data_IF_348437715792
#
_entry.id   IF_348437715792
#
_cell.length_a   1.000
_cell.length_b   1.000
_cell.length_c   1.000
_cell.angle_alpha   90.00
_cell.angle_beta   90.00
_cell.angle_gamma   90.00
#
_symmetry.space_group_name_H-M   'P 1'
#
loop_
_entity.id
_entity.type
_entity.pdbx_description
1 polymer ?
#
# COMPACT_ATOMS: atom_id res chain seq x y z
N UNK A 1 -4.31 -18.39 -22.02
CA UNK A 1 -5.04 -19.51 -21.07
C UNK A 1 -5.64 -20.35 -22.24
N UNK A 2 -6.99 -20.18 -23.09
CA UNK A 2 -6.95 -20.77 -24.24
C UNK A 2 -6.46 -21.52 -24.84
N UNK A 3 -5.10 -20.86 -25.56
CA UNK A 3 -3.90 -21.06 -26.53
C UNK A 3 -3.79 -22.85 -26.11
N UNK A 4 -3.43 -23.27 -24.44
CA UNK A 4 -3.18 -24.55 -24.10
C UNK A 4 -3.83 -25.82 -24.30
N UNK A 5 -4.57 -25.14 -23.72
CA UNK A 5 -5.93 -26.12 -23.58
C UNK A 5 -6.68 -27.07 -25.04
N UNK A 6 -6.09 -26.53 -26.18
CA UNK A 6 -6.63 -27.06 -27.62
C UNK A 6 -5.55 -28.02 -27.82
N UNK A 7 -4.08 -27.99 -27.39
CA UNK A 7 -3.04 -28.56 -27.53
C UNK A 7 -2.75 -29.83 -27.20
N UNK A 8 -3.52 -30.50 -25.93
CA UNK A 8 -3.54 -31.49 -25.69
C UNK A 8 -4.77 -32.86 -26.47
N UNK A 9 -5.93 -32.30 -26.24
CA UNK A 9 -6.40 -33.00 -27.69
C UNK A 9 -6.64 -33.07 -28.56
N UNK A 10 -5.89 -32.25 -29.60
CA UNK A 10 -5.83 -32.16 -31.23
C UNK A 10 -4.93 -32.56 -31.57
N UNK A 11 -3.50 -32.48 -30.76
CA UNK A 11 -2.03 -33.20 -31.39
C UNK A 11 -1.56 -34.20 -30.88
N UNK A 12 -2.68 -35.06 -30.09
CA UNK A 12 -2.31 -36.19 -29.33
C UNK A 12 -2.00 -37.71 -30.84
N UNK A 13 -3.22 -37.20 -31.09
CA UNK A 13 -3.55 -38.56 -32.34
C UNK A 13 -3.00 -38.20 -33.68
N UNK A 14 -1.98 -36.99 -34.20
CA UNK A 14 -1.04 -36.80 -35.22
C UNK A 14 -0.35 -37.67 -35.43
N UNK A 15 -0.12 -38.03 -36.28
CA UNK A 15 0.81 -38.99 -37.08
C UNK A 15 2.63 -39.00 -37.02
N UNK A 16 2.98 -37.31 -37.59
CA UNK A 16 4.41 -37.40 -37.61
C UNK A 16 4.95 -35.89 -36.71
N UNK A 17 5.97 -36.10 -36.43
CA UNK A 17 6.31 -35.16 -35.76
C UNK A 17 6.32 -33.81 -35.75
N UNK A 18 6.67 -33.55 -37.51
CA UNK A 18 7.07 -32.47 -38.05
C UNK A 18 5.69 -31.81 -38.54
N UNK A 19 4.61 -33.06 -38.54
CA UNK A 19 3.57 -32.16 -38.61
C UNK A 19 2.42 -31.89 -37.22
N UNK A 20 2.86 -32.07 -36.28
CA UNK A 20 2.70 -31.71 -34.89
C UNK A 20 3.67 -30.41 -34.95
N UNK A 21 4.77 -30.00 -35.48
CA UNK A 21 5.56 -28.66 -34.63
C UNK A 21 5.33 -27.89 -35.84
N UNK A 22 4.48 -28.26 -37.14
CA UNK A 22 4.03 -27.28 -38.13
C UNK A 22 2.89 -27.16 -37.76
N UNK A 23 2.22 -27.72 -36.86
CA UNK A 23 0.83 -26.76 -36.49
C UNK A 23 1.10 -26.04 -35.51
N UNK A 24 2.13 -26.08 -34.26
CA UNK A 24 2.19 -25.32 -33.44
C UNK A 24 2.84 -23.75 -33.65
N UNK A 25 3.46 -24.19 -34.94
CA UNK A 25 4.25 -22.57 -35.50
C UNK A 25 2.73 -22.00 -36.53
N UNK A 26 2.04 -22.83 -36.87
CA UNK A 26 0.69 -21.70 -37.84
C UNK A 26 -0.02 -21.09 -36.49
N UNK A 27 0.51 -21.76 -35.15
CA UNK A 27 -0.85 -21.16 -34.35
C UNK A 27 -0.34 -19.77 -34.07
N UNK A 28 0.84 -19.58 -33.47
CA UNK A 28 1.28 -18.02 -33.30
C UNK A 28 2.94 -17.81 -33.81
N UNK A 29 3.05 -16.94 -34.23
CA UNK A 29 4.40 -16.25 -35.04
C UNK A 29 5.91 -16.00 -33.82
N UNK A 30 5.17 -15.83 -32.80
CA UNK A 30 5.70 -16.28 -31.02
C UNK A 30 6.43 -17.63 -31.03
N UNK A 31 4.99 -18.10 -31.15
CA UNK A 31 5.67 -19.70 -30.39
C UNK A 31 6.69 -20.30 -31.75
N UNK A 32 6.10 -19.81 -32.95
CA UNK A 32 7.32 -20.52 -34.22
C UNK A 32 8.66 -19.77 -33.82
N UNK A 33 9.09 -18.45 -33.65
CA UNK A 33 10.08 -17.81 -33.17
C UNK A 33 10.96 -18.63 -31.62
N UNK A 34 10.31 -19.22 -31.21
CA UNK A 34 10.53 -19.44 -29.66
C UNK A 34 11.17 -21.04 -30.39
N UNK A 35 10.30 -21.85 -30.92
CA UNK A 35 11.02 -23.14 -31.51
C UNK A 35 12.07 -23.03 -32.48
N UNK A 36 12.51 -22.14 -33.16
CA UNK A 36 13.51 -21.85 -33.78
C UNK A 36 14.75 -21.21 -33.09
N UNK A 37 14.29 -21.18 -32.35
CA UNK A 37 16.03 -20.90 -31.36
C UNK A 37 15.71 -21.93 -30.16
N UNK A 38 15.24 -22.79 -30.42
CA UNK A 38 16.04 -23.64 -29.14
C UNK A 38 16.65 -25.17 -30.19
N UNK A 39 17.91 -25.39 -29.21
CA UNK A 39 18.87 -26.34 -29.53
C UNK A 39 18.07 -27.34 -30.70
N UNK A 40 19.34 -27.58 -31.41
CA UNK A 40 18.19 -29.24 -32.40
C UNK A 40 17.89 -30.62 -31.74
N UNK A 41 18.06 -30.60 -30.73
CA UNK A 41 18.00 -32.01 -29.86
C UNK A 41 16.64 -31.58 -28.51
N UNK A 42 16.12 -30.58 -28.56
CA UNK A 42 14.98 -30.08 -28.04
C UNK A 42 13.83 -30.25 -29.49
N UNK A 43 13.94 -29.79 -30.42
CA UNK A 43 13.31 -29.80 -31.67
C UNK A 43 13.02 -30.94 -32.13
N UNK A 44 13.93 -31.77 -32.01
CA UNK A 44 13.47 -33.45 -32.31
C UNK A 44 12.73 -34.35 -31.35
N UNK A 45 12.15 -33.43 -30.39
CA UNK A 45 11.25 -34.16 -29.26
C UNK A 45 10.21 -33.29 -29.11
N UNK A 46 9.07 -33.81 -29.48
CA UNK A 46 8.12 -33.06 -28.83
C UNK A 46 7.76 -32.89 -27.41
N UNK A 47 7.85 -33.56 -26.52
CA UNK A 47 7.62 -33.52 -25.50
C UNK A 47 8.74 -32.20 -24.94
N UNK A 48 9.51 -32.43 -25.17
CA UNK A 48 10.90 -31.43 -24.49
C UNK A 48 10.33 -30.16 -25.41
N UNK A 49 9.73 -30.10 -26.59
CA UNK A 49 9.30 -28.66 -27.47
C UNK A 49 8.32 -28.59 -26.23
N UNK A 50 7.13 -29.34 -26.03
CA UNK A 50 5.38 -28.94 -25.43
C UNK A 50 5.99 -28.78 -24.04
N UNK A 51 7.13 -28.76 -23.25
CA UNK A 51 7.54 -28.92 -21.71
C UNK A 51 8.21 -27.25 -22.12
N UNK A 52 8.75 -27.02 -22.80
CA UNK A 52 9.68 -25.83 -23.20
C UNK A 52 8.66 -24.19 -23.52
N UNK A 53 7.77 -24.78 -24.24
CA UNK A 53 6.42 -23.88 -24.59
C UNK A 53 5.80 -23.57 -23.10
N UNK A 54 5.21 -24.80 -22.59
CA UNK A 54 4.97 -24.78 -21.38
C UNK A 54 5.49 -23.78 -20.65
N UNK A 55 6.91 -24.16 -20.08
CA UNK A 55 7.85 -23.11 -19.27
C UNK A 55 7.58 -21.50 -19.79
N UNK A 56 7.64 -21.31 -20.88
CA UNK A 56 8.15 -20.06 -21.58
C UNK A 56 6.39 -18.99 -21.35
N UNK A 57 5.71 -19.79 -21.98
CA UNK A 57 4.25 -19.18 -22.05
C UNK A 57 3.26 -19.63 -20.59
N UNK A 58 3.58 -20.55 -19.97
CA UNK A 58 2.68 -20.42 -18.44
C UNK A 58 2.91 -19.44 -17.94
N UNK A 59 1.97 -18.58 -17.81
CA UNK A 59 1.76 -17.53 -17.10
C UNK A 59 1.62 -17.74 -15.71
N UNK A 60 2.82 -17.45 -14.77
CA UNK A 60 3.26 -17.35 -13.53
C UNK A 60 2.67 -16.45 -12.78
N UNK A 61 0.82 -16.89 -12.49
CA UNK A 61 0.46 -15.47 -11.71
C UNK A 61 0.87 -15.65 -9.91
N UNK A 62 1.51 -16.76 -9.48
CA UNK A 62 2.02 -16.42 -8.10
C UNK A 62 3.53 -14.80 -8.12
N UNK A 63 4.21 -15.51 -9.44
CA UNK A 63 5.38 -14.44 -9.89
C UNK A 63 4.81 -12.68 -10.09
N UNK A 64 3.78 -12.93 -10.80
CA UNK A 64 3.30 -11.54 -11.15
C UNK A 64 2.94 -10.98 -10.20
N UNK A 65 1.86 -11.64 -9.02
CA UNK A 65 1.19 -11.44 -7.82
C UNK A 65 2.13 -10.63 -7.03
N UNK A 66 3.13 -11.17 -6.80
CA UNK A 66 4.60 -11.02 -5.87
C UNK A 66 4.90 -9.71 -6.22
N UNK A 67 5.34 -9.81 -7.81
CA UNK A 67 5.87 -8.32 -8.64
C UNK A 67 5.01 -6.93 -8.31
N UNK A 68 3.73 -7.26 -8.27
CA UNK A 68 2.78 -6.52 -7.77
C UNK A 68 2.84 -6.03 -6.56
N UNK A 69 2.59 -6.68 -5.83
CA UNK A 69 2.64 -6.58 -4.32
C UNK A 69 3.68 -5.96 -3.30
N UNK A 70 5.08 -6.70 -4.06
CA UNK A 70 6.36 -5.51 -3.96
C UNK A 70 6.32 -3.74 -3.70
N UNK A 71 5.11 -3.44 -4.86
CA UNK A 71 5.47 -2.49 -5.16
C UNK A 71 4.05 -1.51 -4.49
N UNK A 72 3.26 -2.30 -3.90
CA UNK A 72 1.89 -2.04 -2.67
C UNK A 72 2.48 -1.14 -1.36
N UNK A 73 2.41 -0.18 -1.11
CA UNK A 73 2.97 0.37 0.26
C UNK A 73 1.83 1.33 1.28
N UNK A 74 1.51 0.95 2.14
CA UNK A 74 0.34 1.68 3.13
C UNK A 74 0.58 3.23 2.62
N UNK A 75 -0.33 4.21 2.30
CA UNK A 75 -0.40 5.35 2.60
C UNK A 75 -0.55 5.76 3.77
N UNK A 76 0.07 7.07 4.04
CA UNK A 76 0.47 7.81 5.23
C UNK A 76 -1.05 7.69 6.40
N UNK A 77 -2.56 8.12 5.44
CA UNK A 77 -3.45 8.70 6.07
C UNK A 77 -4.62 6.83 5.46
N UNK A 78 -3.79 6.07 5.26
CA UNK A 78 -4.80 4.88 4.38
C UNK A 78 -4.96 4.15 5.73
N UNK A 79 -6.22 3.21 6.53
CA UNK A 79 -6.58 2.67 7.16
C UNK A 79 -5.95 1.60 6.61
N UNK A 80 -5.48 0.40 8.03
CA UNK A 80 -4.28 -0.61 8.00
C UNK A 80 -5.46 -2.05 7.04
N UNK A 81 -6.70 -2.09 7.39
CA UNK A 81 -7.77 -3.26 6.51
C UNK A 81 -7.95 -2.75 4.86
N UNK A 82 -7.98 -1.36 4.40
CA UNK A 82 -7.86 -1.24 3.42
C UNK A 82 -6.42 -1.64 2.93
N UNK A 83 -5.04 -1.07 3.47
CA UNK A 83 -4.25 -1.65 2.78
C UNK A 83 -4.33 -3.06 2.60
N UNK A 84 -4.25 -3.75 3.29
CA UNK A 84 -4.31 -5.09 3.73
C UNK A 84 -5.42 -5.71 2.46
N UNK A 85 -6.22 -5.27 2.21
CA UNK A 85 -7.30 -5.82 0.80
C UNK A 85 -6.20 -5.32 -0.36
N UNK A 86 -6.00 -4.15 -0.22
CA UNK A 86 -5.59 -4.11 -1.56
C UNK A 86 -4.07 -5.08 -1.94
N UNK A 87 -3.16 -5.21 -0.96
CA UNK A 87 -2.12 -5.86 -0.56
C UNK A 87 -2.28 -7.53 -0.82
N UNK A 88 -3.34 -8.06 -0.69
CA UNK A 88 -4.14 -9.27 -0.31
C UNK A 88 -4.50 -9.47 -2.27
N UNK A 89 -5.32 -8.69 -2.94
CA UNK A 89 -5.42 -8.76 -4.26
C UNK A 89 -4.35 -8.92 -4.61
N UNK A 90 -3.42 -7.86 -4.38
CA UNK A 90 -2.33 -7.78 -5.36
C UNK A 90 -1.20 -9.06 -5.27
N UNK A 91 -1.09 -9.40 -4.46
CA UNK A 91 -0.34 -10.54 -3.85
C UNK A 91 -0.71 -12.27 -3.90
N UNK A 92 -2.24 -12.20 -3.88
CA UNK A 92 -2.93 -13.67 -4.63
C UNK A 92 -3.38 -13.85 -5.89
N UNK A 93 -3.68 -12.41 -6.15
CA UNK A 93 -4.59 -12.56 -7.30
C UNK A 93 -5.92 -13.00 -7.32
N UNK A 94 -6.34 -13.42 -8.82
CA UNK A 94 -7.30 -14.52 -8.61
C UNK A 94 -7.46 -15.66 -7.58
N UNK A 95 -5.97 -16.47 -7.19
CA UNK A 95 -5.95 -17.35 -6.67
C UNK A 95 -6.25 -17.80 -5.09
N UNK A 96 -7.25 -16.15 -4.55
CA UNK A 96 -7.64 -16.06 -3.38
C UNK A 96 -8.14 -17.65 -2.65
N UNK A 97 -7.09 -18.45 -1.63
CA UNK A 97 -7.59 -19.43 -1.02
C UNK A 97 -7.96 -18.81 0.36
N UNK A 98 -8.80 -19.75 1.29
CA UNK A 98 -8.43 -19.59 2.81
C UNK A 98 -7.26 -19.95 3.28
N UNK A 99 -6.97 -19.32 4.26
CA UNK A 99 -6.16 -19.30 5.18
C UNK A 99 -4.48 -19.05 3.92
N UNK A 100 -4.70 -18.70 2.94
CA UNK A 100 -3.33 -17.99 1.80
C UNK A 100 -2.50 -17.03 2.96
N UNK A 101 -3.04 -15.80 3.50
CA UNK A 101 -2.69 -15.31 4.24
C UNK A 101 -1.91 -15.17 5.65
N UNK A 102 -1.63 -16.65 5.62
CA UNK A 102 -1.04 -17.09 6.83
C UNK A 102 0.63 -17.33 6.34
N UNK A 103 0.70 -17.25 5.50
CA UNK A 103 1.78 -17.66 4.30
C UNK A 103 2.96 -16.88 4.76
N UNK A 104 3.71 -16.99 5.48
CA UNK A 104 5.20 -16.32 6.15
C UNK A 104 5.68 -15.16 5.02
N UNK A 105 6.25 -15.68 4.35
CA UNK A 105 6.21 -14.30 3.27
C UNK A 105 5.16 -13.28 2.77
N UNK A 106 4.03 -13.10 3.15
CA UNK A 106 2.86 -12.38 2.82
C UNK A 106 2.89 -11.31 4.18
N UNK A 107 3.21 -12.52 5.27
CA UNK A 107 3.14 -11.47 6.59
C UNK A 107 3.99 -10.39 6.66
N UNK A 108 5.26 -11.14 6.36
CA UNK A 108 6.54 -10.35 6.20
C UNK A 108 6.61 -9.07 5.10
N UNK A 109 5.86 -9.13 4.31
CA UNK A 109 5.69 -8.59 3.48
C UNK A 109 4.79 -7.07 3.53
N UNK A 110 3.62 -7.55 3.98
CA UNK A 110 2.51 -6.98 5.07
C UNK A 110 2.96 -5.66 5.63
N UNK A 111 3.93 -6.52 6.47
CA UNK A 111 4.71 -5.56 7.91
C UNK A 111 5.57 -4.13 7.29
N UNK A 112 6.56 -4.75 6.48
CA UNK A 112 7.61 -4.11 5.54
C UNK A 112 6.62 -3.15 4.81
N UNK A 113 5.56 -3.57 4.65
CA UNK A 113 5.34 -2.45 3.45
C UNK A 113 4.11 -1.10 4.41
N UNK A 114 4.48 -1.59 5.78
CA UNK A 114 3.13 -0.75 6.76
C UNK A 114 4.21 0.61 6.87
N UNK A 115 3.31 1.45 6.77
CA UNK A 115 3.29 3.00 7.01
C UNK A 115 5.00 3.35 7.83
N UNK A 116 5.83 3.70 8.32
CA UNK A 116 6.90 3.95 9.24
C UNK A 116 6.35 4.19 10.39
N UNK A 117 5.51 5.30 10.14
CA UNK A 117 5.28 5.90 11.54
C UNK A 117 3.67 5.51 12.52
N UNK A 118 3.66 4.29 12.07
CA UNK A 118 2.97 3.40 13.21
C UNK A 118 3.76 2.02 13.71
N UNK A 119 5.33 1.64 13.28
CA UNK A 119 5.78 0.92 13.86
C UNK A 119 6.13 0.81 15.05
N UNK A 120 6.71 2.27 15.92
CA UNK A 120 6.77 2.43 16.92
C UNK A 120 5.36 2.31 18.01
N UNK A 121 4.54 2.32 17.51
CA UNK A 121 3.09 1.38 18.06
C UNK A 121 2.56 -0.35 18.38
N UNK A 122 3.41 -0.49 17.27
CA UNK A 122 3.28 -1.98 17.17
C UNK A 122 3.87 -2.93 18.05
N UNK A 123 5.10 -2.48 18.44
CA UNK A 123 5.93 -3.00 19.47
C UNK A 123 6.91 -4.56 18.67
N UNK A 124 7.28 -5.29 19.44
CA UNK A 124 8.24 -6.59 19.14
C UNK A 124 6.75 -7.73 18.22
N UNK A 125 7.49 -7.96 17.02
CA UNK A 125 6.47 -9.03 16.26
C UNK A 125 6.75 -10.00 15.93
N UNK A 126 6.27 -10.97 16.41
CA UNK A 126 6.75 -12.63 16.40
C UNK A 126 6.04 -13.29 15.46
N UNK A 127 5.76 -13.45 13.89
CA UNK A 127 5.37 -14.20 12.68
C UNK A 127 5.04 -15.23 12.87
N UNK A 128 5.93 -16.20 13.65
CA UNK A 128 5.38 -17.63 14.06
C UNK A 128 4.74 -17.88 14.98
N UNK A 129 4.35 -16.93 15.72
CA UNK A 129 3.02 -16.90 16.83
C UNK A 129 2.06 -16.14 16.43
N UNK A 130 2.31 -15.27 15.27
CA UNK A 130 0.82 -14.18 15.61
C UNK A 130 0.41 -14.71 13.85
N UNK A 131 -1.14 -14.76 14.08
CA UNK A 131 -1.98 -15.07 12.69
C UNK A 131 -2.00 -13.45 12.01
N UNK A 132 -2.71 -13.76 10.81
CA UNK A 132 -2.69 -12.29 10.18
C UNK A 132 -3.80 -11.66 10.69
N UNK A 133 -4.34 -12.19 11.12
CA UNK A 133 -5.82 -11.34 11.87
C UNK A 133 -5.31 -10.69 13.65
N UNK A 134 -4.22 -11.34 13.75
CA UNK A 134 -3.41 -10.29 15.46
C UNK A 134 -2.65 -9.70 14.41
N UNK A 135 -2.03 -9.30 13.08
CA UNK A 135 -1.25 -8.31 12.43
C UNK A 135 -1.79 -7.10 12.12
N UNK A 136 -3.44 -7.70 11.71
CA UNK A 136 -4.02 -6.38 11.14
C UNK A 136 -4.74 -6.21 12.20
N UNK A 137 -5.27 -6.50 13.42
CA UNK A 137 -5.56 -5.81 14.65
C UNK A 137 -4.38 -5.19 15.47
N UNK A 138 -3.52 -5.68 15.52
CA UNK A 138 -2.18 -4.56 15.72
C UNK A 138 -1.78 -3.30 15.10
N UNK A 139 -1.77 -3.32 13.56
CA UNK A 139 -1.77 -2.05 12.55
C UNK A 139 -2.84 -1.30 13.24
N UNK A 140 -4.44 -1.91 12.98
CA UNK A 140 -5.25 -1.23 13.29
C UNK A 140 -5.05 -0.09 14.48
N UNK A 141 -4.95 -0.61 15.94
CA UNK A 141 -4.59 -0.22 16.92
C UNK A 141 -3.40 0.85 16.97
N UNK A 142 -2.00 0.70 16.38
CA UNK A 142 -1.08 1.23 16.18
C UNK A 142 -1.70 2.96 15.20
N UNK A 143 -2.17 2.22 14.19
CA UNK A 143 -2.83 3.24 13.19
C UNK A 143 -3.64 4.29 14.09
N UNK A 144 -4.26 3.88 15.37
CA UNK A 144 -5.54 4.84 16.39
C UNK A 144 -4.62 5.36 16.54
N UNK A 145 -4.04 4.64 17.50
CA UNK A 145 -2.54 5.09 18.72
C UNK A 145 -2.25 6.79 18.21
N UNK A 146 -1.64 6.83 16.98
CA UNK A 146 -0.84 7.17 15.87
C UNK A 146 -1.92 8.48 15.84
N UNK A 147 -2.96 8.27 15.52
CA UNK A 147 -4.30 9.32 15.40
C UNK A 147 -4.60 10.11 16.58
N UNK A 148 -4.28 9.66 17.41
CA UNK A 148 -4.86 10.52 18.65
C UNK A 148 -3.75 11.09 18.83
N UNK A 149 -2.45 10.55 19.21
CA UNK A 149 -0.97 11.12 19.58
C UNK A 149 -1.00 12.61 18.57
N UNK A 150 -1.37 12.94 17.13
CA UNK A 150 -1.10 13.66 16.49
C UNK A 150 -2.46 14.97 16.93
N UNK A 151 -3.59 14.71 17.25
CA UNK A 151 -4.40 15.29 17.67
C UNK A 151 -3.97 16.17 19.03
N UNK A 152 -3.31 15.35 19.97
CA UNK A 152 -3.07 15.86 21.02
C UNK A 152 -1.82 17.06 21.02
N UNK A 153 -1.04 17.00 20.15
CA UNK A 153 0.13 17.71 19.78
C UNK A 153 -0.46 19.29 19.40
N UNK A 154 -1.61 19.51 18.65
CA UNK A 154 -2.23 20.54 17.91
C UNK A 154 -2.90 21.80 18.91
N UNK A 155 -3.24 20.90 20.44
CA UNK A 155 -3.32 21.95 21.75
C UNK A 155 -2.72 21.95 22.37
N UNK A 156 -2.22 23.54 22.31
CA UNK A 156 -1.61 23.98 23.51
C UNK A 156 -1.65 23.74 25.14
N UNK A 157 -1.44 22.85 25.60
CA UNK A 157 -1.92 22.55 27.03
C UNK A 157 -1.43 23.77 27.41
N UNK A 158 -1.94 24.68 27.77
CA UNK A 158 -1.83 26.24 28.79
C UNK A 158 -2.34 25.29 30.16
N UNK A 159 -1.57 24.75 30.54
CA UNK A 159 -1.89 24.72 32.79
C UNK A 159 -1.93 25.85 32.58
N UNK A 160 -3.02 26.02 33.10
CA UNK A 160 -3.57 27.64 33.94
C UNK A 160 -3.28 27.22 35.24
N UNK A 161 -2.25 27.81 35.82
CA UNK A 161 -1.68 28.00 36.69
C UNK A 161 -2.97 28.85 37.46
N UNK A 162 -3.76 28.52 38.17
CA UNK A 162 -4.08 29.53 39.12
C UNK A 162 -3.35 30.43 40.03
N UNK A 163 -2.52 31.18 39.29
CA UNK A 163 -2.27 32.20 40.41
C UNK A 163 -3.46 33.17 41.41
N UNK A 164 -3.15 32.41 42.76
CA UNK A 164 -3.98 32.69 43.72
C UNK A 164 -3.83 34.38 43.93
N UNK A 165 -4.22 35.49 43.68
CA UNK A 165 -3.82 36.98 43.68
C UNK A 165 -3.31 37.79 44.96
N UNK A 166 -3.46 36.85 45.63
CA UNK A 166 -2.98 36.86 47.32
C UNK A 166 -1.36 36.88 47.74
N UNK A 167 -0.78 36.74 47.02
CA UNK A 167 0.65 36.92 47.29
C UNK A 167 1.25 38.11 46.57
N UNK A 168 1.45 38.43 45.09
CA UNK A 168 1.92 39.61 44.68
C UNK A 168 2.23 41.28 45.52
N UNK A 169 2.84 41.19 46.65
CA UNK A 169 2.96 42.29 47.38
C UNK A 169 3.75 43.27 46.38
N UNK A 170 3.75 43.83 45.23
CA UNK A 170 4.69 44.97 44.93
C UNK A 170 4.97 45.94 46.05
N UNK A 171 6.66 46.30 46.40
CA UNK A 171 7.25 47.10 46.70
C UNK A 171 7.19 48.40 46.44
N UNK A 172 6.20 49.68 46.41
CA UNK A 172 6.80 50.66 45.99
C UNK A 172 7.75 51.44 45.98
N UNK A 173 8.67 52.37 45.31
CA UNK A 173 9.57 53.25 45.62
C UNK A 173 9.12 54.26 45.28
N UNK A 174 8.81 55.53 46.05
CA UNK A 174 8.43 56.64 46.25
C UNK A 174 9.16 57.82 45.15
N UNK A 175 8.21 58.26 43.84
CA UNK A 175 8.08 59.93 43.41
C UNK A 175 9.28 60.39 42.92
N UNK A 176 8.85 60.60 41.87
CA UNK A 176 9.21 61.52 40.86
C UNK A 176 8.44 61.99 40.10
N UNK A 177 8.35 63.54 39.95
CA UNK A 177 6.94 64.06 39.16
C UNK A 177 7.33 64.44 37.69
N UNK A 178 6.74 64.29 36.51
CA UNK A 178 6.49 64.86 35.39
C UNK A 178 5.41 64.94 34.72
N UNK A 179 4.98 65.56 34.57
CA UNK A 179 3.68 66.14 33.65
C UNK A 179 3.65 65.57 31.88
N UNK A 180 2.70 64.97 31.74
CA UNK A 180 1.37 65.29 30.42
C UNK A 180 2.25 64.73 29.22
N UNK A 181 1.45 63.89 28.36
CA UNK A 181 0.39 64.33 26.93
C UNK A 181 -0.44 63.50 26.25
N UNK A 182 -1.44 63.96 26.42
CA UNK A 182 -2.73 62.92 25.54
C UNK A 182 -2.21 62.54 24.25
N UNK A 183 -2.27 61.95 23.29
CA UNK A 183 -2.62 61.57 22.04
C UNK A 183 -3.30 60.14 22.04
N UNK A 184 -4.77 60.51 21.44
CA UNK A 184 -6.16 59.49 21.13
C UNK A 184 -5.67 58.20 20.19
N UNK A 185 -5.89 57.28 20.05
CA UNK A 185 -5.77 55.94 19.19
C UNK A 185 -6.31 56.90 17.61
N UNK A 186 -5.62 56.28 16.88
CA UNK A 186 -5.48 55.63 15.17
C UNK A 186 -6.51 54.26 15.19
N UNK A 187 -7.45 54.25 14.78
CA UNK A 187 -8.40 53.51 13.84
C UNK A 187 -7.88 53.61 12.29
N UNK A 188 -8.20 52.41 11.80
CA UNK A 188 -8.50 51.90 10.60
C UNK A 188 -7.69 50.92 9.82
N UNK A 189 -7.63 50.38 9.30
CA UNK A 189 -8.67 49.77 8.05
C UNK A 189 -9.15 48.32 7.49
N UNK A 190 -10.33 48.06 7.50
CA UNK A 190 -11.22 46.99 6.69
C UNK A 190 -10.69 46.89 5.57
N UNK A 191 -10.42 45.45 5.09
CA UNK A 191 -10.55 45.34 3.39
C UNK A 191 -11.75 43.96 3.71
N UNK A 192 -13.07 44.36 3.40
CA UNK A 192 -13.63 43.31 3.24
C UNK A 192 -13.17 42.91 1.63
N UNK A 193 -13.32 41.66 1.14
CA UNK A 193 -13.54 40.88 -0.03
C UNK A 193 -14.55 40.06 -0.47
N UNK A 194 -15.61 40.14 -0.73
CA UNK A 194 -16.11 39.08 -0.73
C UNK A 194 -16.10 38.26 -1.80
N UNK A 195 -16.59 36.99 -2.00
CA UNK A 195 -17.54 36.48 -3.31
C UNK A 195 -17.83 34.86 -2.99
N UNK A 196 -18.94 34.54 -2.31
CA UNK A 196 -20.51 34.45 -2.54
C UNK A 196 -20.17 32.95 -2.76
N UNK A 197 -21.26 32.41 -2.26
CA UNK A 197 -21.36 30.64 -2.10
C UNK A 197 -22.39 30.69 -4.01
N UNK A 198 -22.29 29.45 -3.91
CA UNK A 198 -23.38 28.85 -5.31
C UNK A 198 -24.25 27.59 -4.13
N UNK A 199 -25.30 28.16 -4.57
CA UNK A 199 -26.54 26.64 -4.27
C UNK A 199 -26.67 25.83 -5.30
N UNK A 200 -26.38 24.47 -4.72
CA UNK A 200 -27.16 23.88 -5.23
C UNK A 200 -28.86 23.75 -5.32
N UNK A 201 -29.65 23.76 -6.64
CA UNK A 201 -30.88 23.41 -6.17
C UNK A 201 -31.21 22.49 -7.17
N UNK A 202 -32.46 21.39 -6.70
CA UNK A 202 -32.92 19.63 -6.74
C UNK A 202 -33.51 20.68 -8.12
#
# INVERSE_FOLDING_TARGET
MHILVTFDTIFRDLVTLEYKIFLIRLTSDAVGSFINRQQDAIVNDYDQIEAAIRREYTYDAKEAGLKLALSVKQGRNEDPQAFYLHLFGAYFGSECKKGMEEEKGFKELFLDNLHPQYGPHMGAVDLQVKTMDDLRRMASYSFRRFKDSSKSKDTPSVLAVEADPSTLRLEGTTSGTGKAKNRKPSAKLKAQNSYVALRSVT
#
